data_IF_222628199004
#
_entry.id   IF_222628199004
#
_cell.length_a   1.000
_cell.length_b   1.000
_cell.length_c   1.000
_cell.angle_alpha   90.00
_cell.angle_beta   90.00
_cell.angle_gamma   90.00
#
_symmetry.space_group_name_H-M   'P 1'
#
loop_
_entity.id
_entity.type
_entity.pdbx_description
1 polymer ?
#
# COMPACT_ATOMS: atom_id res chain seq x y z
N UNK A 1 8.30 -62.73 -2.41
CA UNK A 1 8.82 -63.36 -3.78
C UNK A 1 9.22 -61.89 -4.13
N UNK A 2 10.97 -62.14 -4.26
CA UNK A 2 11.65 -61.14 -4.10
C UNK A 2 12.31 -61.21 -5.46
N UNK A 3 13.49 -60.13 -6.09
CA UNK A 3 12.91 -59.62 -7.13
C UNK A 3 14.16 -59.80 -7.99
N UNK A 4 13.85 -59.19 -9.66
CA UNK A 4 14.96 -59.33 -10.46
C UNK A 4 15.13 -58.04 -10.94
N UNK A 5 16.53 -57.59 -10.92
CA UNK A 5 17.19 -56.37 -11.67
C UNK A 5 17.50 -56.71 -12.67
N UNK A 6 17.34 -55.45 -13.88
CA UNK A 6 18.42 -56.17 -15.22
C UNK A 6 18.85 -54.41 -14.96
N UNK A 7 20.22 -54.81 -14.87
CA UNK A 7 21.85 -53.90 -15.42
C UNK A 7 21.74 -54.03 -16.58
N UNK A 8 21.75 -52.90 -17.38
CA UNK A 8 22.27 -52.78 -18.37
C UNK A 8 23.75 -51.64 -18.67
N UNK A 9 24.66 -52.46 -18.27
CA UNK A 9 26.14 -51.70 -18.94
C UNK A 9 26.57 -51.28 -20.20
N UNK A 10 27.19 -50.65 -20.78
CA UNK A 10 27.84 -50.22 -21.84
C UNK A 10 27.58 -49.34 -22.72
N UNK A 11 27.95 -47.86 -23.54
CA UNK A 11 29.70 -48.33 -23.10
C UNK A 11 30.23 -46.82 -22.84
N UNK A 12 31.45 -46.10 -22.81
CA UNK A 12 32.29 -45.20 -22.53
C UNK A 12 32.70 -45.17 -24.36
N UNK A 13 32.26 -44.25 -24.85
CA UNK A 13 33.47 -43.55 -26.06
C UNK A 13 33.88 -42.10 -26.00
N UNK A 14 34.98 -42.09 -25.60
CA UNK A 14 35.57 -40.62 -25.49
C UNK A 14 35.88 -40.47 -27.25
N UNK A 15 35.94 -39.43 -27.36
CA UNK A 15 36.97 -38.73 -29.17
C UNK A 15 36.84 -37.17 -28.52
N UNK A 16 38.33 -36.83 -28.45
CA UNK A 16 38.83 -35.91 -28.01
C UNK A 16 39.05 -35.10 -29.36
N UNK A 17 38.90 -33.46 -29.57
CA UNK A 17 39.97 -32.44 -30.40
C UNK A 17 38.52 -32.13 -31.82
N UNK A 18 38.23 -30.67 -31.20
CA UNK A 18 38.19 -29.73 -32.26
C UNK A 18 38.25 -28.68 -32.01
N UNK A 19 39.06 -28.20 -32.11
CA UNK A 19 39.24 -26.75 -32.15
C UNK A 19 39.34 -25.88 -33.25
N UNK A 20 38.03 -25.61 -32.59
CA UNK A 20 37.35 -24.83 -33.94
C UNK A 20 36.77 -23.31 -33.76
N UNK A 21 37.67 -22.14 -33.72
CA UNK A 21 37.44 -20.87 -33.66
C UNK A 21 36.18 -19.98 -32.62
N UNK A 22 36.63 -19.62 -31.61
CA UNK A 22 35.60 -18.41 -30.82
C UNK A 22 35.65 -17.14 -31.72
N UNK A 23 34.74 -17.20 -32.66
CA UNK A 23 33.86 -15.77 -33.70
C UNK A 23 34.02 -14.74 -32.19
N UNK A 24 34.81 -13.35 -31.56
CA UNK A 24 33.61 -12.57 -30.73
C UNK A 24 32.90 -12.70 -31.26
N UNK A 25 31.31 -12.12 -30.86
CA UNK A 25 30.60 -11.18 -31.25
C UNK A 25 31.04 -9.96 -31.83
N UNK A 26 30.87 -9.83 -33.13
CA UNK A 26 31.14 -8.48 -33.79
C UNK A 26 30.44 -7.19 -32.72
N UNK A 27 31.13 -6.40 -32.06
CA UNK A 27 30.47 -5.24 -31.46
C UNK A 27 30.32 -4.32 -32.61
N UNK A 28 29.04 -4.27 -33.20
CA UNK A 28 28.88 -2.92 -33.82
C UNK A 28 27.57 -3.12 -34.04
N UNK A 29 27.22 -2.47 -32.69
CA UNK A 29 26.15 -1.82 -32.27
C UNK A 29 26.35 -0.17 -31.65
N UNK A 30 26.11 0.96 -31.58
CA UNK A 30 26.44 2.41 -31.16
C UNK A 30 26.81 2.29 -29.11
N UNK A 31 28.63 2.41 -28.86
CA UNK A 31 28.54 2.23 -27.96
C UNK A 31 27.69 3.96 -27.30
N UNK A 32 26.33 3.69 -27.28
CA UNK A 32 25.91 4.84 -26.29
C UNK A 32 24.80 4.86 -25.62
N UNK A 33 25.03 5.09 -24.16
CA UNK A 33 24.18 5.04 -22.92
C UNK A 33 23.83 3.74 -22.52
N UNK A 34 25.51 3.26 -21.92
CA UNK A 34 25.06 2.55 -20.53
C UNK A 34 24.36 3.21 -19.19
N UNK A 35 22.96 3.57 -19.47
CA UNK A 35 22.32 4.27 -18.58
C UNK A 35 22.93 3.81 -17.34
N UNK A 36 23.60 5.03 -16.68
CA UNK A 36 24.08 5.33 -15.16
C UNK A 36 22.27 4.20 -14.80
N UNK A 37 21.91 2.98 -14.29
CA UNK A 37 20.62 3.13 -13.66
C UNK A 37 21.15 3.07 -12.29
N UNK A 38 20.75 4.36 -11.51
CA UNK A 38 21.23 3.92 -9.73
C UNK A 38 20.03 3.75 -9.63
N UNK A 39 19.91 2.84 -8.86
CA UNK A 39 19.16 1.67 -7.83
C UNK A 39 18.86 2.74 -6.90
N UNK A 40 17.68 3.35 -6.34
CA UNK A 40 17.48 4.13 -5.43
C UNK A 40 16.74 3.05 -4.45
N UNK A 41 17.50 2.78 -3.71
CA UNK A 41 16.34 1.98 -2.45
C UNK A 41 16.03 3.21 -1.58
N UNK A 42 14.52 2.60 -1.21
CA UNK A 42 14.00 3.70 -0.01
C UNK A 42 14.73 2.75 0.84
N UNK A 43 15.43 3.66 2.30
CA UNK A 43 15.98 2.72 3.31
C UNK A 43 14.57 2.57 4.47
N UNK A 44 14.69 1.82 4.69
CA UNK A 44 13.33 0.71 5.50
C UNK A 44 13.78 1.60 6.95
N UNK A 45 13.06 2.60 7.67
CA UNK A 45 13.04 3.07 8.96
C UNK A 45 13.05 1.84 9.86
N UNK A 46 14.15 1.76 10.65
CA UNK A 46 14.10 1.13 11.54
C UNK A 46 12.85 0.64 12.92
N UNK A 47 12.96 0.02 14.02
CA UNK A 47 11.96 0.00 15.01
C UNK A 47 12.60 0.84 16.18
N UNK A 48 11.29 1.17 17.07
CA UNK A 48 11.88 1.79 18.10
C UNK A 48 10.93 1.03 19.34
N UNK A 49 12.09 0.54 20.31
CA UNK A 49 12.33 0.11 21.29
C UNK A 49 11.94 0.61 22.87
N UNK A 50 11.94 0.62 23.78
CA UNK A 50 11.62 1.08 25.06
C UNK A 50 12.64 0.92 25.78
N UNK A 51 13.22 1.15 26.66
CA UNK A 51 14.37 1.28 27.37
C UNK A 51 14.51 -0.37 28.39
N UNK A 52 13.33 -1.21 27.81
CA UNK A 52 12.86 -2.79 28.62
C UNK A 52 12.97 -3.66 27.17
N UNK A 53 13.27 -3.07 26.24
CA UNK A 53 12.93 -3.66 24.71
C UNK A 53 11.87 -3.54 23.82
N UNK A 54 10.52 -3.18 24.69
CA UNK A 54 9.43 -3.45 24.29
C UNK A 54 9.38 -2.45 22.78
N UNK A 55 8.45 -3.30 21.69
CA UNK A 55 8.58 -2.36 20.31
C UNK A 55 6.85 -1.21 20.91
N UNK A 56 7.77 0.03 20.47
CA UNK A 56 6.78 1.16 20.69
C UNK A 56 6.44 1.36 19.08
N UNK A 57 7.20 1.42 18.54
CA UNK A 57 7.14 1.85 16.78
C UNK A 57 7.59 0.97 15.65
N UNK A 58 7.06 0.36 14.82
CA UNK A 58 7.46 -0.49 13.95
C UNK A 58 6.94 -0.27 12.51
N UNK A 59 7.92 0.14 11.54
CA UNK A 59 7.48 0.06 10.14
C UNK A 59 6.57 -0.93 8.87
N UNK A 60 5.31 -1.09 8.86
CA UNK A 60 4.35 -2.01 8.76
C UNK A 60 3.83 -1.49 7.40
N UNK A 61 3.54 -2.81 6.74
CA UNK A 61 2.91 -2.34 5.40
C UNK A 61 1.87 -2.44 4.84
N UNK A 62 0.80 -1.17 4.68
CA UNK A 62 -0.21 -1.12 4.54
C UNK A 62 -0.71 -0.92 3.30
N UNK A 63 -2.21 -1.69 2.76
CA UNK A 63 -2.42 -1.67 1.48
C UNK A 63 -3.94 -1.23 1.22
N UNK A 64 -3.70 -0.20 0.63
CA UNK A 64 -4.99 0.51 0.26
C UNK A 64 -5.69 0.79 -1.14
N UNK A 65 -6.78 0.23 -1.35
CA UNK A 65 -7.73 -0.50 -2.45
C UNK A 65 -8.24 0.97 -2.45
N UNK A 66 -8.12 1.67 -3.89
CA UNK A 66 -8.83 2.63 -4.14
C UNK A 66 -9.56 2.10 -5.43
N UNK A 67 -11.38 2.73 -4.62
CA UNK A 67 -12.00 2.07 -5.59
C UNK A 67 -12.79 3.84 -6.16
N UNK A 68 -12.82 3.06 -8.08
CA UNK A 68 -13.40 4.26 -8.63
C UNK A 68 -15.14 4.49 -8.08
N UNK A 69 -15.89 5.29 -8.35
CA UNK A 69 -17.55 5.57 -8.45
C UNK A 69 -18.14 3.81 -8.59
N UNK A 70 -18.73 3.61 -7.95
CA UNK A 70 -19.51 2.11 -7.41
C UNK A 70 -20.54 1.43 -8.80
N UNK A 71 -20.92 2.47 -9.77
CA UNK A 71 -21.86 2.36 -10.25
C UNK A 71 -21.70 0.98 -11.24
N UNK A 72 -20.71 0.43 -11.46
CA UNK A 72 -20.36 -0.18 -12.47
C UNK A 72 -19.29 -1.46 -11.64
N UNK A 73 -19.09 -1.47 -10.13
CA UNK A 73 -18.56 -2.69 -9.81
C UNK A 73 -19.18 -3.77 -9.26
N UNK A 74 -19.09 -5.06 -9.65
CA UNK A 74 -19.30 -6.03 -9.24
C UNK A 74 -19.04 -6.47 -7.57
N UNK A 75 -19.87 -5.66 -6.62
CA UNK A 75 -19.72 -5.75 -5.21
C UNK A 75 -19.94 -7.18 -4.47
N UNK A 76 -20.67 -8.13 -5.35
CA UNK A 76 -20.64 -9.33 -4.85
C UNK A 76 -19.49 -10.33 -4.77
N UNK A 77 -19.19 -10.36 -6.56
CA UNK A 77 -17.87 -10.81 -6.56
C UNK A 77 -16.55 -10.40 -5.93
N UNK A 78 -16.52 -8.83 -5.77
CA UNK A 78 -15.31 -8.35 -5.04
C UNK A 78 -15.37 -8.78 -3.27
N UNK A 79 -16.45 -8.95 -3.15
CA UNK A 79 -16.76 -9.80 -1.28
C UNK A 79 -16.01 -10.61 -1.37
N UNK A 80 -16.44 -11.95 -2.36
CA UNK A 80 -16.33 -12.76 -2.56
C UNK A 80 -14.75 -13.35 -2.62
N UNK A 81 -14.24 -12.16 -3.74
CA UNK A 81 -13.07 -12.38 -3.84
C UNK A 81 -12.08 -12.05 -2.09
N UNK A 82 -12.51 -11.06 -2.20
CA UNK A 82 -11.67 -10.86 -0.52
C UNK A 82 -12.17 -11.45 0.67
N UNK A 83 -12.63 -12.22 0.57
CA UNK A 83 -13.16 -13.46 1.46
C UNK A 83 -13.96 -12.62 2.69
N UNK A 84 -15.03 -11.64 2.39
CA UNK A 84 -15.91 -10.84 3.08
C UNK A 84 -16.88 -11.35 2.80
N UNK A 85 -17.80 -11.33 4.48
CA UNK A 85 -19.00 -11.11 4.05
C UNK A 85 -20.17 -10.54 3.26
N UNK A 86 -21.51 -10.79 2.38
CA UNK A 86 -22.42 -10.04 2.08
C UNK A 86 -22.28 -8.99 2.83
N UNK A 87 -22.58 -7.95 1.99
CA UNK A 87 -23.17 -6.66 2.29
C UNK A 87 -21.28 -5.64 2.85
N UNK A 88 -19.97 -5.98 3.40
CA UNK A 88 -19.45 -5.72 3.71
C UNK A 88 -18.50 -4.76 2.93
N UNK A 89 -18.64 -4.43 1.59
CA UNK A 89 -18.17 -3.60 0.86
C UNK A 89 -18.92 -2.16 0.75
N UNK A 90 -20.11 -2.45 0.55
CA UNK A 90 -21.10 -1.39 1.04
C UNK A 90 -20.58 -0.55 3.03
N UNK A 91 -20.51 -1.30 3.37
CA UNK A 91 -20.45 -1.05 4.99
C UNK A 91 -18.64 -0.07 5.38
N UNK A 92 -17.84 -0.90 4.49
CA UNK A 92 -16.82 0.00 4.96
C UNK A 92 -16.94 1.13 3.38
N UNK A 93 -17.28 1.08 2.49
CA UNK A 93 -17.51 2.08 1.53
C UNK A 93 -18.40 3.28 2.85
N UNK A 94 -19.56 3.39 3.36
CA UNK A 94 -20.43 4.18 4.23
C UNK A 94 -19.62 4.29 5.11
N UNK A 95 -18.82 3.78 5.61
CA UNK A 95 -18.05 4.28 6.95
C UNK A 95 -16.72 4.85 6.25
N UNK A 96 -16.03 4.68 5.09
CA UNK A 96 -15.56 5.38 4.73
C UNK A 96 -15.92 6.95 4.04
N UNK A 97 -17.10 7.17 3.97
CA UNK A 97 -17.44 8.62 3.11
C UNK A 97 -18.08 9.18 4.67
N UNK A 98 -18.37 8.87 5.81
CA UNK A 98 -18.80 9.31 7.22
C UNK A 98 -17.52 10.44 7.38
N UNK A 99 -17.93 11.68 7.49
CA UNK A 99 -16.94 12.39 7.73
C UNK A 99 -15.72 12.65 9.11
N UNK A 100 -14.73 12.69 8.52
CA UNK A 100 -13.51 12.00 9.59
C UNK A 100 -13.40 12.71 10.89
N UNK A 101 -13.75 13.70 11.36
CA UNK A 101 -13.68 14.41 12.65
C UNK A 101 -15.19 15.81 13.02
N UNK A 102 -15.14 15.69 14.13
CA UNK A 102 -15.88 17.00 14.59
C UNK A 102 -15.16 18.52 13.65
N UNK A 103 -16.42 19.32 13.23
CA UNK A 103 -16.31 20.75 12.17
C UNK A 103 -14.99 21.78 13.17
N UNK A 104 -14.09 21.65 12.54
CA UNK A 104 -13.03 22.65 12.63
C UNK A 104 -13.66 23.70 13.85
N UNK A 105 -12.36 23.46 14.60
CA UNK A 105 -13.03 24.60 15.56
C UNK A 105 -12.56 25.93 15.49
N UNK A 106 -13.58 26.72 15.07
CA UNK A 106 -13.92 28.25 15.08
C UNK A 106 -13.12 28.90 15.97
N UNK A 107 -11.94 29.90 16.04
CA UNK A 107 -11.54 30.50 17.21
C UNK A 107 -12.90 31.17 18.18
N UNK A 108 -12.44 31.02 19.10
CA UNK A 108 -14.29 32.11 19.78
C UNK A 108 -13.30 32.98 19.45
N UNK A 109 -14.49 34.03 19.22
CA UNK A 109 -14.76 36.18 18.98
C UNK A 109 -14.21 36.17 20.23
N UNK A 110 -13.39 37.36 19.60
CA UNK A 110 -12.84 38.08 20.83
C UNK A 110 -13.23 38.96 20.75
N UNK A 111 -13.93 39.93 21.69
CA UNK A 111 -13.84 41.24 21.38
C UNK A 111 -13.12 41.91 21.32
N UNK A 112 -12.85 43.56 20.56
CA UNK A 112 -12.20 44.22 19.93
C UNK A 112 -11.70 44.82 20.90
N UNK A 113 -10.67 45.77 21.29
CA UNK A 113 -10.10 46.42 22.43
C UNK A 113 -11.28 47.57 23.30
N UNK A 114 -12.55 47.53 22.71
CA UNK A 114 -13.61 48.74 23.01
C UNK A 114 -14.30 47.80 23.32
N UNK A 115 -14.55 46.67 23.24
CA UNK A 115 -15.75 46.10 24.12
C UNK A 115 -16.91 45.63 22.62
N UNK A 116 -16.42 46.37 21.69
CA UNK A 116 -17.16 45.69 20.54
C UNK A 116 -17.60 44.68 19.83
N UNK A 117 -18.50 44.29 19.60
CA UNK A 117 -18.32 42.96 18.57
C UNK A 117 -18.30 43.31 17.19
N UNK A 118 -17.77 42.65 16.70
CA UNK A 118 -17.96 42.76 14.86
C UNK A 118 -19.67 42.13 13.98
N UNK A 119 -20.39 43.49 13.81
CA UNK A 119 -21.40 42.99 12.91
C UNK A 119 -21.56 41.84 12.16
N UNK A 120 -21.02 41.19 11.90
CA UNK A 120 -21.39 39.72 11.42
C UNK A 120 -21.60 38.76 12.18
N UNK A 121 -22.69 39.11 12.91
CA UNK A 121 -22.93 38.03 14.32
C UNK A 121 -23.90 37.37 14.34
N UNK A 122 -24.46 36.67 13.22
CA UNK A 122 -24.83 35.26 13.00
C UNK A 122 -24.07 34.82 12.50
N UNK A 123 -24.59 33.57 13.56
CA UNK A 123 -23.69 32.30 13.72
C UNK A 123 -23.73 31.82 12.20
N UNK A 124 -22.99 31.71 11.58
CA UNK A 124 -22.76 31.15 10.48
C UNK A 124 -22.99 29.74 10.56
N UNK A 125 -24.13 28.78 9.30
CA UNK A 125 -24.53 27.71 10.07
C UNK A 125 -23.38 26.75 9.74
N UNK A 126 -23.27 25.88 10.76
CA UNK A 126 -22.24 24.69 10.80
C UNK A 126 -21.71 24.50 9.50
N UNK A 127 -20.54 24.56 9.33
CA UNK A 127 -20.32 23.84 7.94
C UNK A 127 -20.57 22.46 7.62
N UNK A 128 -21.29 22.14 6.52
CA UNK A 128 -22.15 20.94 6.50
C UNK A 128 -20.76 20.05 6.42
N UNK A 129 -21.14 18.73 6.97
CA UNK A 129 -19.52 17.74 7.06
C UNK A 129 -19.11 17.70 5.62
N UNK A 130 -18.07 17.69 5.85
CA UNK A 130 -17.63 17.16 4.32
C UNK A 130 -17.46 15.04 4.02
N UNK A 131 -18.39 14.71 3.31
CA UNK A 131 -18.76 13.96 3.02
C UNK A 131 -17.21 13.62 2.15
N UNK A 132 -16.97 12.66 2.31
CA UNK A 132 -15.51 12.23 1.00
C UNK A 132 -16.05 11.25 -0.18
N UNK A 133 -15.21 12.59 -1.28
CA UNK A 133 -15.74 12.32 -2.76
C UNK A 133 -14.67 11.32 -3.37
N UNK A 134 -15.56 10.52 -4.28
CA UNK A 134 -14.55 9.79 -4.58
C UNK A 134 -13.16 10.10 -5.22
N UNK A 135 -11.97 9.48 -5.36
CA UNK A 135 -11.87 7.97 -5.19
C UNK A 135 -12.35 7.70 -3.57
N UNK A 136 -12.58 6.41 -3.22
CA UNK A 136 -12.59 6.10 -1.79
C UNK A 136 -11.17 4.88 -1.67
N UNK A 137 -10.40 5.27 -0.35
CA UNK A 137 -9.06 4.29 -0.30
C UNK A 137 -9.62 3.36 0.78
N UNK A 138 -10.14 2.19 0.74
CA UNK A 138 -9.60 1.27 1.33
C UNK A 138 -8.93 0.42 2.39
N UNK A 139 -8.93 0.19 3.51
CA UNK A 139 -7.62 -0.73 3.56
C UNK A 139 -7.99 -2.09 4.03
N UNK A 140 -6.67 -2.53 3.47
CA UNK A 140 -6.95 -4.39 3.20
C UNK A 140 -5.99 -4.66 4.16
N UNK A 141 -6.52 -5.80 4.80
CA UNK A 141 -5.18 -6.86 5.00
C UNK A 141 -4.42 -7.35 4.22
N UNK A 142 -2.74 -7.88 4.74
CA UNK A 142 -2.32 -8.68 3.77
C UNK A 142 -2.74 -9.53 2.95
N UNK A 143 -3.51 -10.85 3.09
CA UNK A 143 -3.57 -11.80 2.56
C UNK A 143 -5.28 -11.32 1.69
N UNK A 144 -6.04 -10.32 1.64
CA UNK A 144 -6.38 -9.60 1.18
C UNK A 144 -6.24 -8.96 0.11
N UNK A 145 -5.23 -8.01 0.28
CA UNK A 145 -4.28 -7.52 -0.90
C UNK A 145 -3.23 -8.37 -1.80
N UNK A 146 -3.07 -9.43 -1.19
CA UNK A 146 -3.02 -10.82 -1.65
C UNK A 146 -3.67 -11.42 -3.20
N UNK A 147 -4.83 -11.87 -2.44
CA UNK A 147 -5.56 -12.15 -3.47
C UNK A 147 -6.06 -11.45 -4.24
N UNK A 148 -6.65 -10.17 -4.04
CA UNK A 148 -6.66 -8.95 -5.17
C UNK A 148 -5.59 -8.98 -6.33
N UNK A 149 -4.06 -9.44 -5.85
CA UNK A 149 -2.84 -9.39 -6.81
C UNK A 149 -3.02 -10.24 -8.03
N UNK A 150 -3.93 -11.65 -7.40
CA UNK A 150 -3.89 -13.06 -8.35
C UNK A 150 -4.90 -12.26 -9.55
N UNK A 151 -6.00 -11.56 -9.38
CA UNK A 151 -7.37 -11.29 -10.02
C UNK A 151 -7.51 -10.25 -10.62
N UNK A 152 -5.92 -9.12 -10.79
CA UNK A 152 -6.12 -7.65 -10.39
C UNK A 152 -6.47 -7.37 -12.04
N UNK A 153 -6.13 -8.22 -12.90
CA UNK A 153 -6.37 -8.32 -14.39
C UNK A 153 -8.01 -8.27 -14.57
N UNK A 154 -9.01 -8.89 -13.74
CA UNK A 154 -10.31 -9.31 -13.76
C UNK A 154 -10.63 -8.18 -13.51
N UNK A 155 -10.33 -6.53 -12.54
CA UNK A 155 -10.95 -5.57 -12.37
C UNK A 155 -10.66 -4.48 -12.58
N UNK A 156 -10.60 -3.94 -13.72
CA UNK A 156 -9.97 -2.61 -14.39
C UNK A 156 -10.74 -1.51 -13.81
N UNK A 157 -9.23 -0.33 -13.18
CA UNK A 157 -10.15 0.50 -12.64
C UNK A 157 -9.81 0.49 -10.89
N UNK A 158 -10.10 -0.46 -10.74
CA UNK A 158 -9.39 -0.76 -8.95
C UNK A 158 -7.56 -0.96 -8.95
N UNK A 159 -7.33 0.56 -7.92
CA UNK A 159 -5.96 0.02 -7.98
C UNK A 159 -5.67 -0.07 -6.43
N UNK A 160 -4.29 -1.17 -6.49
CA UNK A 160 -4.07 -1.62 -4.93
C UNK A 160 -2.71 -0.48 -4.83
N UNK A 161 -2.45 0.17 -3.86
CA UNK A 161 -1.38 0.65 -3.35
C UNK A 161 -0.67 0.10 -2.05
N UNK A 162 0.49 -0.10 -2.24
CA UNK A 162 0.99 -0.59 -0.85
C UNK A 162 1.88 0.47 -0.30
N UNK A 163 1.92 1.13 0.90
CA UNK A 163 2.62 2.08 1.29
C UNK A 163 3.41 1.48 2.49
N UNK A 164 4.70 2.07 3.39
CA UNK A 164 5.07 1.70 3.94
C UNK A 164 4.89 2.57 5.16
N UNK A 165 4.02 2.59 6.60
CA UNK A 165 3.98 3.36 7.35
C UNK A 165 3.91 2.57 8.67
N UNK A 166 4.47 3.67 9.70
CA UNK A 166 4.90 4.01 10.98
C UNK A 166 3.15 3.57 11.75
N UNK A 167 3.40 2.14 12.23
CA UNK A 167 2.15 1.79 13.22
C UNK A 167 3.10 1.60 14.89
N UNK A 168 2.59 3.02 15.78
CA UNK A 168 2.58 2.91 17.16
C UNK A 168 1.93 1.95 18.15
N UNK A 169 2.02 1.18 18.72
CA UNK A 169 1.68 -0.23 19.47
C UNK A 169 0.94 0.45 21.05
N UNK A 170 1.93 1.86 21.07
CA UNK A 170 1.18 2.99 22.57
C UNK A 170 0.89 4.27 21.71
N UNK A 171 -0.37 4.66 22.10
CA UNK A 171 -0.64 5.96 22.09
C UNK A 171 -0.39 7.06 22.37
N UNK A 172 0.15 6.34 24.01
CA UNK A 172 1.21 7.38 25.04
C UNK A 172 2.59 7.68 24.59
N UNK A 173 3.19 6.98 23.35
CA UNK A 173 4.34 7.70 23.11
C UNK A 173 3.97 8.56 21.91
N UNK A 174 2.99 8.77 20.80
CA UNK A 174 3.05 9.31 19.59
C UNK A 174 3.24 10.73 20.06
N UNK A 175 2.81 11.51 20.91
CA UNK A 175 3.16 12.92 20.60
C UNK A 175 5.14 12.83 21.01
N UNK A 176 5.65 12.57 22.01
CA UNK A 176 6.76 12.30 21.87
C UNK A 176 7.96 11.68 21.10
N UNK A 177 7.13 10.58 20.25
CA UNK A 177 8.33 10.35 19.01
C UNK A 177 7.78 10.58 17.90
N UNK A 178 6.87 11.81 17.89
CA UNK A 178 6.81 13.08 16.56
C UNK A 178 5.73 11.92 15.51
N UNK A 179 4.87 12.65 14.73
CA UNK A 179 4.29 12.06 13.98
C UNK A 179 5.36 12.20 12.09
N UNK A 180 4.64 11.27 11.77
CA UNK A 180 5.46 10.84 10.25
C UNK A 180 4.26 11.50 9.16
N UNK A 181 4.56 12.83 8.56
CA UNK A 181 3.51 13.45 7.55
C UNK A 181 2.97 12.30 6.57
N UNK A 182 1.91 12.30 6.44
CA UNK A 182 1.36 11.43 5.17
C UNK A 182 2.26 11.71 3.91
N UNK A 183 2.53 10.95 3.30
CA UNK A 183 3.55 11.23 2.07
C UNK A 183 2.63 11.89 0.92
N UNK A 184 2.91 13.19 0.71
CA UNK A 184 2.79 13.84 -0.23
C UNK A 184 2.75 13.23 -1.83
#
# INVERSE_FOLDING_TARGET
MFPTHLLNYFALTITLAGLGACSPPTASGPAEAAYNCREVYEPIRGQLLDRHGELLVATRAHYTLTLPHLAQLDTVALNQLLGWPEGALQARVFAARLPAGPPPHRPALVPDSLGIMPPDTAQPEPAPPRVQHWPIELVLTKPEADSFRHHASEWPGLALRRRRARTYLTHVAAPVLGYQPAAA
#
